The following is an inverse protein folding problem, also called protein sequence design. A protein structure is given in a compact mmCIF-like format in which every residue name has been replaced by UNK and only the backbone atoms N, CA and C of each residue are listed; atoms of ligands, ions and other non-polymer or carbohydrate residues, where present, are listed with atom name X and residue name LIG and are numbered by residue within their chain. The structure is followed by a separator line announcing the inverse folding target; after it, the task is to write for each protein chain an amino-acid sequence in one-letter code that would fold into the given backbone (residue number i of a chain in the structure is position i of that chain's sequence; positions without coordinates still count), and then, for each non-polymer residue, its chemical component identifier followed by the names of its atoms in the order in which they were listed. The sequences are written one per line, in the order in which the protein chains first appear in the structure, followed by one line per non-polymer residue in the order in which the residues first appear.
data_IF_667379271134
#
_entry.id   IF_667379271134
#
_cell.length_a   1.000
_cell.length_b   1.000
_cell.length_c   1.000
_cell.angle_alpha   90.00
_cell.angle_beta   90.00
_cell.angle_gamma   90.00
#
_symmetry.space_group_name_H-M   'P 1'
#
loop_
_entity.id
_entity.type
_entity.pdbx_description
1 polymer ?
#
# COMPACT_ATOMS: atom_id res chain seq x y z
N UNK A 1 -6.72 11.08 -75.60
CA UNK A 1 -7.24 10.75 -74.69
C UNK A 1 -6.91 9.47 -74.28
N UNK A 2 -5.71 9.32 -73.63
CA UNK A 2 -4.65 9.40 -72.59
C UNK A 2 -3.74 8.93 -72.95
N UNK A 3 -2.53 9.93 -72.64
CA UNK A 3 -1.10 9.84 -72.89
C UNK A 3 -0.28 9.25 -72.03
N UNK A 4 0.62 8.40 -72.39
CA UNK A 4 1.73 7.54 -71.25
C UNK A 4 2.15 7.54 -70.38
N UNK A 5 1.57 8.22 -69.19
CA UNK A 5 1.92 8.06 -67.63
C UNK A 5 1.19 7.29 -66.66
N UNK A 6 0.49 6.24 -67.12
CA UNK A 6 -0.27 5.80 -65.94
C UNK A 6 0.63 3.98 -66.50
N UNK A 7 1.44 3.84 -66.92
CA UNK A 7 1.63 3.05 -67.01
C UNK A 7 2.86 2.30 -65.57
N UNK A 8 3.05 2.98 -64.63
CA UNK A 8 3.50 2.80 -63.71
C UNK A 8 2.84 3.03 -62.13
N UNK A 9 1.42 2.77 -62.70
CA UNK A 9 0.94 2.56 -60.80
C UNK A 9 0.10 1.26 -61.11
N UNK A 10 0.58 0.62 -59.97
CA UNK A 10 0.08 -0.79 -59.51
C UNK A 10 -1.63 -0.75 -59.84
N UNK A 11 -1.73 -1.54 -60.49
CA UNK A 11 -3.56 -1.81 -60.91
C UNK A 11 -3.66 -1.31 -61.96
N UNK A 12 -2.57 -0.63 -62.61
CA UNK A 12 -3.21 -0.04 -64.13
C UNK A 12 -3.57 -0.86 -65.48
N UNK A 13 -4.03 -0.92 -66.12
CA UNK A 13 -4.25 -1.89 -67.31
C UNK A 13 -2.96 -1.26 -68.29
N UNK A 14 -2.09 -1.82 -68.52
CA UNK A 14 -1.14 -2.13 -69.14
C UNK A 14 -1.12 -2.83 -71.07
N UNK A 15 -2.43 -3.33 -70.98
CA UNK A 15 -2.74 -4.27 -72.30
C UNK A 15 -3.77 -5.24 -71.97
N UNK A 16 -4.14 -5.82 -73.11
CA UNK A 16 -5.68 -6.57 -73.24
C UNK A 16 -5.14 -7.84 -71.83
N UNK A 17 -6.12 -7.93 -71.08
CA UNK A 17 -5.90 -8.75 -70.37
C UNK A 17 -5.00 -8.72 -69.57
N UNK A 18 -4.17 -7.33 -69.34
CA UNK A 18 -2.75 -7.55 -68.60
C UNK A 18 -2.83 -6.20 -67.80
N UNK A 19 -2.28 -6.13 -66.74
CA UNK A 19 -2.18 -4.98 -65.39
C UNK A 19 -0.79 -4.64 -64.87
N UNK A 20 -0.29 -3.51 -64.59
CA UNK A 20 0.85 -3.30 -63.61
C UNK A 20 0.86 -3.84 -62.83
N UNK A 21 1.41 -4.87 -62.12
CA UNK A 21 1.86 -5.35 -60.84
C UNK A 21 2.93 -5.43 -60.56
N UNK A 22 3.51 -4.94 -59.46
CA UNK A 22 5.11 -4.88 -58.94
C UNK A 22 5.92 -4.03 -59.83
N UNK A 23 5.34 -3.21 -60.87
CA UNK A 23 6.57 -2.50 -61.75
C UNK A 23 6.14 -3.10 -63.20
N UNK A 24 5.91 -4.39 -63.23
CA UNK A 24 5.80 -5.35 -64.56
C UNK A 24 4.82 -5.20 -65.38
N UNK A 25 4.22 -5.35 -66.38
CA UNK A 25 2.90 -5.83 -67.06
C UNK A 25 2.95 -6.77 -67.07
N UNK A 26 1.61 -7.91 -66.65
CA UNK A 26 2.00 -8.75 -66.44
C UNK A 26 0.01 -9.18 -66.59
N UNK A 27 -0.50 -10.78 -66.73
CA UNK A 27 -1.75 -11.26 -67.39
C UNK A 27 -1.69 -11.10 -65.77
N UNK A 28 -3.09 -11.08 -66.00
CA UNK A 28 -4.37 -11.34 -64.63
C UNK A 28 -4.42 -12.62 -63.69
N UNK A 29 -3.87 -13.45 -64.80
CA UNK A 29 -3.65 -15.14 -63.99
C UNK A 29 -2.43 -15.04 -63.19
N UNK A 30 -1.36 -14.07 -64.05
CA UNK A 30 -0.15 -13.77 -63.10
C UNK A 30 -0.11 -12.68 -61.90
N UNK A 31 -1.00 -12.02 -62.25
CA UNK A 31 -0.77 -11.03 -61.27
C UNK A 31 -1.44 -11.50 -59.70
N UNK A 32 -0.66 -12.59 -59.07
CA UNK A 32 -1.19 -12.85 -57.54
C UNK A 32 -0.54 -12.26 -56.83
N UNK A 33 -1.58 -11.93 -55.59
CA UNK A 33 -0.70 -11.69 -54.52
C UNK A 33 -0.61 -13.14 -53.68
N UNK A 34 0.46 -12.56 -53.24
CA UNK A 34 1.14 -13.39 -52.26
C UNK A 34 0.60 -13.45 -51.42
N UNK A 35 -0.28 -14.78 -50.71
CA UNK A 35 -0.86 -15.10 -49.15
C UNK A 35 -0.04 -14.16 -48.47
N UNK A 36 -1.06 -13.56 -47.60
CA UNK A 36 -0.77 -12.69 -46.36
C UNK A 36 0.17 -13.86 -45.29
N UNK A 37 1.59 -13.80 -45.33
CA UNK A 37 2.68 -14.37 -44.30
C UNK A 37 2.37 -13.77 -42.82
N UNK A 38 1.53 -15.28 -41.75
CA UNK A 38 1.18 -14.43 -40.83
C UNK A 38 1.81 -15.40 -39.89
N UNK A 39 2.93 -15.04 -38.89
CA UNK A 39 3.51 -16.14 -38.13
C UNK A 39 3.63 -15.01 -36.68
N UNK A 40 3.06 -15.60 -35.42
CA UNK A 40 3.37 -15.22 -34.21
C UNK A 40 4.87 -15.09 -33.73
N UNK A 41 5.11 -14.16 -32.89
CA UNK A 41 5.81 -13.67 -32.24
C UNK A 41 6.79 -14.74 -30.95
N UNK A 42 7.71 -15.04 -30.76
CA UNK A 42 8.55 -15.95 -29.75
C UNK A 42 9.38 -14.93 -29.11
N UNK A 43 9.23 -15.25 -27.68
CA UNK A 43 10.31 -14.24 -26.83
C UNK A 43 11.41 -15.16 -27.04
N UNK A 44 12.23 -13.79 -26.66
CA UNK A 44 13.40 -14.07 -26.91
C UNK A 44 14.41 -14.52 -25.52
N UNK A 45 15.72 -14.92 -25.29
CA UNK A 45 16.41 -15.20 -23.68
C UNK A 45 15.51 -14.10 -23.23
N UNK A 46 15.25 -13.87 -21.80
CA UNK A 46 15.75 -12.48 -20.64
C UNK A 46 16.98 -12.15 -21.05
N UNK A 47 17.16 -10.86 -21.14
CA UNK A 47 18.59 -10.26 -20.40
C UNK A 47 18.86 -10.28 -19.21
N UNK A 48 19.94 -9.81 -19.08
CA UNK A 48 20.47 -9.65 -17.18
C UNK A 48 19.66 -9.01 -16.53
N UNK A 49 19.69 -9.34 -15.06
CA UNK A 49 19.21 -8.15 -13.91
C UNK A 49 20.11 -6.80 -14.30
N UNK A 50 19.12 -5.90 -14.20
CA UNK A 50 19.95 -4.65 -13.87
C UNK A 50 20.24 -4.76 -12.49
N UNK A 51 21.20 -3.57 -11.63
CA UNK A 51 21.59 -3.46 -10.30
C UNK A 51 20.31 -3.02 -9.71
N UNK A 52 20.50 -3.25 -8.41
CA UNK A 52 19.06 -2.55 -7.46
C UNK A 52 18.82 -1.29 -7.59
N UNK A 53 17.67 -0.67 -7.46
CA UNK A 53 17.52 0.98 -7.45
C UNK A 53 18.07 1.71 -6.32
N UNK A 54 17.79 0.77 -5.40
CA UNK A 54 18.51 1.37 -4.03
C UNK A 54 19.23 0.63 -3.48
N UNK A 55 20.29 0.91 -2.30
CA UNK A 55 21.32 -0.11 -1.20
C UNK A 55 20.57 -0.61 0.17
N UNK A 56 19.68 0.06 0.34
CA UNK A 56 18.45 0.07 1.22
C UNK A 56 17.33 0.62 1.24
N UNK A 57 16.18 0.73 1.27
CA UNK A 57 14.98 1.22 1.97
C UNK A 57 14.00 0.82 0.39
N UNK A 58 13.59 -0.76 0.55
CA UNK A 58 12.85 -0.97 -0.49
C UNK A 58 13.20 -0.46 -2.02
N UNK A 59 14.16 -1.83 -3.08
CA UNK A 59 14.38 -1.10 -4.19
C UNK A 59 13.99 -1.83 -5.11
N UNK A 60 14.16 -1.84 -6.40
CA UNK A 60 13.30 -3.16 -7.31
C UNK A 60 14.54 -2.63 -8.38
N UNK A 61 14.72 -3.82 -8.82
CA UNK A 61 15.66 -4.49 -10.23
C UNK A 61 14.61 -5.29 -10.90
N UNK A 62 15.00 -4.69 -12.23
CA UNK A 62 14.50 -5.40 -13.24
C UNK A 62 15.05 -6.08 -14.47
N UNK A 63 14.52 -6.81 -15.55
CA UNK A 63 15.11 -7.07 -16.41
C UNK A 63 14.11 -7.21 -17.87
N UNK A 64 14.46 -7.14 -19.03
CA UNK A 64 13.47 -6.91 -19.63
C UNK A 64 13.87 -8.23 -21.57
N UNK A 65 12.65 -9.05 -21.75
CA UNK A 65 13.02 -9.91 -23.03
C UNK A 65 12.34 -8.83 -24.24
N UNK A 66 13.25 -9.42 -25.40
CA UNK A 66 11.86 -8.77 -26.61
C UNK A 66 11.27 -10.21 -27.70
N UNK A 67 10.47 -9.72 -28.18
CA UNK A 67 9.40 -10.39 -29.12
C UNK A 67 10.49 -10.51 -30.38
N UNK A 68 11.92 -11.45 -30.51
CA UNK A 68 12.40 -11.55 -31.81
C UNK A 68 12.81 -13.39 -31.76
N UNK A 69 12.14 -14.26 -31.13
CA UNK A 69 12.70 -15.25 -31.48
C UNK A 69 11.32 -16.52 -31.48
N UNK A 70 11.18 -16.35 -33.05
CA UNK A 70 11.24 -15.56 -34.00
C UNK A 70 10.46 -14.00 -34.10
N UNK A 71 10.68 -13.49 -34.47
CA UNK A 71 10.23 -12.06 -34.70
C UNK A 71 8.22 -12.16 -35.33
N UNK A 72 7.70 -11.54 -34.64
CA UNK A 72 6.48 -11.61 -35.37
C UNK A 72 6.08 -11.02 -37.09
N UNK A 73 5.22 -11.67 -38.04
CA UNK A 73 5.25 -11.10 -39.40
C UNK A 73 3.34 -10.93 -39.65
N UNK A 74 2.93 -9.26 -39.79
CA UNK A 74 1.87 -9.54 -39.95
C UNK A 74 0.91 -9.65 -38.76
N UNK A 75 1.59 -9.81 -37.14
CA UNK A 75 0.97 -10.45 -35.93
C UNK A 75 0.90 -9.60 -34.99
N UNK A 76 0.29 -9.27 -33.85
CA UNK A 76 0.31 -8.11 -32.74
C UNK A 76 1.75 -8.52 -32.04
N UNK A 77 1.87 -9.78 -31.92
CA UNK A 77 3.31 -9.74 -31.62
C UNK A 77 3.48 -11.38 -30.32
N UNK A 78 4.13 -11.15 -29.25
CA UNK A 78 3.87 -12.43 -28.94
C UNK A 78 2.92 -12.52 -27.64
N UNK A 79 2.81 -13.78 -26.98
CA UNK A 79 1.69 -14.09 -26.09
C UNK A 79 1.78 -13.30 -25.10
N UNK A 80 0.98 -12.16 -24.80
CA UNK A 80 0.62 -11.08 -23.48
C UNK A 80 1.36 -9.89 -24.34
N UNK A 81 0.72 -9.95 -25.45
CA UNK A 81 0.68 -8.07 -26.39
C UNK A 81 1.54 -7.23 -26.81
N UNK A 82 2.76 -7.21 -25.86
CA UNK A 82 4.10 -6.22 -26.03
C UNK A 82 4.87 -7.30 -27.02
N UNK A 83 5.34 -5.89 -27.77
CA UNK A 83 7.00 -6.09 -28.70
C UNK A 83 8.14 -6.48 -27.39
N UNK A 84 8.05 -6.11 -25.98
CA UNK A 84 8.84 -6.00 -25.03
C UNK A 84 8.01 -6.77 -23.74
N UNK A 85 8.55 -7.60 -22.73
CA UNK A 85 7.81 -7.70 -21.58
C UNK A 85 9.19 -7.54 -20.65
N UNK A 86 8.63 -6.80 -19.36
CA UNK A 86 9.31 -6.39 -18.42
C UNK A 86 9.62 -7.61 -17.46
N UNK A 87 9.86 -8.02 -16.46
CA UNK A 87 10.20 -9.06 -15.21
C UNK A 87 10.87 -7.90 -14.26
N UNK A 88 10.01 -7.63 -12.50
CA UNK A 88 10.97 -6.88 -11.87
C UNK A 88 10.22 -7.70 -10.64
N UNK A 89 11.47 -7.06 -9.83
CA UNK A 89 11.37 -7.96 -8.33
C UNK A 89 12.17 -6.82 -7.11
N UNK A 90 11.74 -6.55 -5.92
CA UNK A 90 11.94 -5.89 -4.75
C UNK A 90 13.24 -6.59 -4.27
N UNK A 91 14.21 -5.33 -4.15
CA UNK A 91 15.26 -6.01 -3.58
C UNK A 91 15.78 -4.77 -2.36
N UNK A 92 16.84 -5.36 -1.13
CA UNK A 92 17.43 -4.18 -0.63
C UNK A 92 15.89 -3.81 -0.01
N UNK A 93 15.26 -4.49 1.04
CA UNK A 93 14.01 -4.38 1.24
C UNK A 93 14.42 -3.61 2.94
N UNK A 94 15.71 -3.93 2.99
CA UNK A 94 15.92 -3.44 4.94
C UNK A 94 15.80 -1.88 4.72
N UNK A 95 15.27 -1.37 6.20
CA UNK A 95 15.18 0.19 6.04
C UNK A 95 16.62 0.89 6.27
N UNK A 96 16.51 1.97 5.49
CA UNK A 96 18.01 2.85 5.60
C UNK A 96 17.52 3.24 7.28
N UNK A 97 19.17 3.86 7.64
CA UNK A 97 19.20 4.07 9.09
C UNK A 97 18.25 5.55 9.15
N UNK A 98 17.85 6.52 7.82
CA UNK A 98 17.36 7.68 8.02
C UNK A 98 15.54 7.63 7.87
N UNK A 99 15.04 6.35 7.04
CA UNK A 99 13.93 6.22 6.55
C UNK A 99 13.06 6.09 8.30
N UNK A 100 11.81 6.99 7.81
CA UNK A 100 10.80 7.27 8.91
C UNK A 100 10.06 6.18 9.28
N UNK A 101 10.01 5.80 9.90
CA UNK A 101 8.90 4.88 10.62
C UNK A 101 7.14 4.76 10.07
N UNK A 102 7.16 6.20 9.77
CA UNK A 102 5.85 6.41 9.06
C UNK A 102 6.29 6.32 7.74
N UNK A 103 5.07 5.45 7.45
CA UNK A 103 4.91 5.50 5.60
C UNK A 103 4.69 6.68 5.00
N UNK A 104 3.65 7.57 5.42
CA UNK A 104 3.19 8.85 5.18
C UNK A 104 4.26 9.97 5.04
N UNK A 105 5.39 9.69 6.14
CA UNK A 105 6.56 10.35 6.17
C UNK A 105 7.56 9.95 5.10
N UNK A 106 7.64 8.86 5.28
CA UNK A 106 8.38 7.96 4.41
C UNK A 106 8.38 8.83 2.47
N UNK A 107 6.95 8.44 2.01
CA UNK A 107 6.67 8.74 0.97
C UNK A 107 7.08 10.36 0.58
N UNK A 108 7.39 11.25 1.56
CA UNK A 108 7.57 12.93 1.31
C UNK A 108 9.17 12.26 1.62
N UNK A 109 10.11 11.76 2.18
CA UNK A 109 11.04 11.76 2.22
C UNK A 109 11.58 11.91 0.44
N UNK A 110 10.82 10.35 0.43
CA UNK A 110 11.54 9.96 -1.34
C UNK A 110 10.82 10.84 -2.22
N UNK A 111 9.79 11.46 -1.96
CA UNK A 111 9.32 12.46 -2.84
C UNK A 111 10.67 13.63 -3.18
N UNK A 112 10.97 14.31 -1.74
CA UNK A 112 12.27 15.15 -1.22
C UNK A 112 13.62 14.82 -2.07
N UNK A 113 13.40 13.39 -1.64
CA UNK A 113 15.02 12.95 -2.98
C UNK A 113 14.85 13.71 -4.23
N UNK A 114 13.63 13.38 -5.12
CA UNK A 114 13.36 13.93 -6.52
C UNK A 114 13.27 15.11 -6.67
N UNK A 115 13.05 15.75 -5.36
CA UNK A 115 13.55 17.27 -5.91
C UNK A 115 14.94 17.95 -5.94
N UNK A 116 15.46 17.57 -4.48
CA UNK A 116 16.81 17.61 -4.59
C UNK A 116 17.55 17.11 -5.58
N UNK A 117 17.42 16.11 -6.00
CA UNK A 117 18.23 15.98 -7.38
C UNK A 117 17.79 16.68 -8.72
N UNK A 118 16.85 17.24 -8.50
CA UNK A 118 15.88 18.10 -9.92
C UNK A 118 16.62 19.74 -9.12
N UNK A 119 16.86 19.82 -8.16
CA UNK A 119 17.81 21.43 -8.10
C UNK A 119 19.33 21.50 -8.46
N UNK A 120 19.49 19.98 -7.56
CA UNK A 120 21.66 19.94 -8.11
C UNK A 120 21.61 19.80 -9.67
N UNK A 121 21.05 19.48 -10.40
CA UNK A 121 21.24 19.37 -11.89
C UNK A 121 20.33 20.54 -12.15
N UNK A 122 19.65 21.52 -11.94
CA UNK A 122 19.66 23.00 -12.75
C UNK A 122 18.41 22.43 -13.15
N UNK A 123 17.43 21.83 -13.41
CA UNK A 123 15.99 21.87 -13.59
C UNK A 123 15.08 22.73 -12.89
N UNK A 124 14.94 22.45 -11.67
CA UNK A 124 14.72 23.54 -10.99
C UNK A 124 15.28 24.53 -10.73
N UNK A 125 14.39 25.71 -10.27
CA UNK A 125 15.10 27.25 -10.04
C UNK A 125 14.88 27.31 -8.71
N UNK A 126 15.99 27.33 -7.67
CA UNK A 126 15.80 27.41 -6.43
C UNK A 126 15.06 28.75 -5.82
N UNK A 127 14.87 29.56 -6.36
CA UNK A 127 14.37 30.61 -6.43
C UNK A 127 12.60 30.60 -5.91
N UNK A 128 11.90 29.59 -6.95
CA UNK A 128 10.87 29.06 -6.75
C UNK A 128 10.38 27.82 -6.59
N UNK A 129 11.28 26.86 -5.71
CA UNK A 129 10.83 25.64 -5.28
C UNK A 129 12.62 25.25 -4.68
N UNK A 130 12.19 24.62 -3.44
CA UNK A 130 12.92 24.05 -2.35
C UNK A 130 12.94 22.58 -2.62
N UNK A 131 13.78 21.79 -2.02
CA UNK A 131 13.97 20.53 -1.96
C UNK A 131 12.97 19.73 -1.37
N UNK A 132 11.93 20.40 -0.78
CA UNK A 132 10.56 19.28 -0.07
C UNK A 132 10.01 19.20 -0.96
N UNK A 133 9.01 17.72 -0.98
CA UNK A 133 8.42 17.22 -2.15
C UNK A 133 7.72 16.39 -2.00
N UNK A 134 6.01 16.17 -1.90
CA UNK A 134 5.44 15.22 -1.66
C UNK A 134 4.44 14.65 -2.92
N UNK A 135 3.85 13.48 -2.68
CA UNK A 135 3.48 12.66 -3.93
C UNK A 135 2.27 13.64 -4.26
N UNK A 136 2.21 13.38 -5.48
CA UNK A 136 1.01 14.28 -6.29
C UNK A 136 -0.22 13.41 -6.50
N UNK A 137 -1.19 14.03 -5.73
CA UNK A 137 -2.69 13.02 -5.41
C UNK A 137 -3.72 13.70 -6.35
N UNK A 138 -3.29 13.19 -7.15
CA UNK A 138 -4.98 13.05 -8.25
C UNK A 138 -5.27 11.45 -8.15
N UNK A 139 -6.23 11.37 -7.23
CA UNK A 139 -7.53 10.19 -6.96
C UNK A 139 -7.42 9.12 -7.70
N UNK A 140 -6.91 8.76 -9.24
CA UNK A 140 -8.07 8.01 -9.64
C UNK A 140 -6.62 7.57 -10.40
N UNK A 141 -5.44 7.35 -10.56
CA UNK A 141 -4.62 7.09 -11.08
C UNK A 141 -3.35 6.30 -11.40
N UNK A 142 -3.21 5.62 -10.01
CA UNK A 142 -2.32 5.00 -9.89
C UNK A 142 -0.64 5.43 -9.89
N UNK A 143 -0.61 6.49 -10.42
CA UNK A 143 1.12 7.31 -10.26
C UNK A 143 1.74 7.81 -9.88
N UNK A 144 2.53 7.55 -9.53
CA UNK A 144 3.97 7.46 -8.95
C UNK A 144 4.53 9.28 -9.26
N UNK A 145 4.14 10.14 -9.01
CA UNK A 145 4.63 11.28 -9.41
C UNK A 145 4.84 12.44 -7.85
N UNK A 146 5.72 13.35 -8.34
CA UNK A 146 6.34 14.19 -7.11
C UNK A 146 5.76 15.47 -7.71
N UNK A 147 5.19 16.18 -6.55
CA UNK A 147 4.96 18.08 -6.49
C UNK A 147 6.01 18.33 -5.83
N UNK A 148 6.76 19.44 -6.45
CA UNK A 148 8.17 19.92 -5.42
C UNK A 148 7.12 21.14 -4.84
N UNK A 149 7.65 21.76 -3.68
CA UNK A 149 7.28 22.47 -2.65
C UNK A 149 7.60 24.15 -3.09
N UNK A 150 6.54 24.95 -3.53
CA UNK A 150 7.26 26.31 -4.08
C UNK A 150 7.43 27.23 -2.88
N UNK A 151 8.56 28.63 -2.97
CA UNK A 151 8.74 28.92 -1.88
C UNK A 151 8.07 30.08 -2.51
N UNK A 152 8.19 31.24 -1.78
CA UNK A 152 7.98 32.51 -1.30
C UNK A 152 6.11 32.83 -1.89
N UNK A 153 6.23 33.72 -3.23
CA UNK A 153 5.25 33.99 -3.66
C UNK A 153 5.04 33.08 -4.65
N UNK A 154 5.84 32.65 -5.21
CA UNK A 154 6.36 31.95 -6.73
C UNK A 154 4.59 30.73 -6.45
N UNK A 155 3.63 30.65 -7.48
CA UNK A 155 2.48 29.61 -7.77
C UNK A 155 2.84 28.64 -8.96
N UNK A 156 2.80 27.61 -8.92
CA UNK A 156 3.18 26.40 -9.84
C UNK A 156 1.59 26.24 -10.79
N UNK A 157 2.04 26.54 -11.75
CA UNK A 157 0.23 26.16 -12.75
C UNK A 157 -0.47 24.69 -11.92
N UNK A 158 -1.81 24.90 -12.00
CA UNK A 158 -2.38 23.51 -11.56
C UNK A 158 -2.05 22.60 -12.09
N UNK A 159 -1.75 21.12 -11.76
CA UNK A 159 -1.48 19.69 -12.41
C UNK A 159 0.38 20.13 -12.52
N UNK A 160 1.40 20.99 -12.20
CA UNK A 160 2.77 20.83 -12.56
C UNK A 160 3.28 19.79 -12.08
N UNK A 161 3.86 18.65 -12.75
CA UNK A 161 4.46 17.56 -12.06
C UNK A 161 5.92 17.49 -12.87
N UNK A 162 7.03 17.77 -11.54
CA UNK A 162 8.31 17.50 -11.61
C UNK A 162 9.10 15.99 -11.97
N UNK A 163 8.91 14.61 -11.40
CA UNK A 163 9.16 13.99 -12.14
C UNK A 163 8.42 12.78 -11.81
N UNK A 164 8.98 11.84 -11.26
CA UNK A 164 8.81 10.29 -10.84
C UNK A 164 9.47 9.79 -9.37
N UNK A 165 8.75 9.22 -8.44
CA UNK A 165 8.76 8.82 -6.90
C UNK A 165 9.86 7.67 -7.64
N UNK A 166 10.66 8.04 -6.75
CA UNK A 166 11.96 6.85 -6.81
C UNK A 166 11.41 5.54 -6.62
N UNK A 167 12.12 4.21 -7.54
CA UNK A 167 11.58 3.29 -7.63
C UNK A 167 11.69 2.85 -6.02
N UNK A 168 10.62 1.66 -5.70
CA UNK A 168 10.35 1.02 -4.65
C UNK A 168 9.54 1.87 -3.31
N UNK A 169 9.17 3.47 -3.93
CA UNK A 169 8.63 3.72 -2.53
C UNK A 169 7.33 3.73 -2.90
N UNK A 170 6.67 3.01 -1.19
CA UNK A 170 5.35 2.57 -0.94
C UNK A 170 4.12 3.84 -1.61
N UNK A 171 3.25 3.35 -2.41
CA UNK A 171 1.91 3.94 -2.91
C UNK A 171 0.67 3.52 -2.10
N UNK A 172 -0.08 4.29 -2.45
CA UNK A 172 -1.42 3.56 -2.53
C UNK A 172 -2.01 2.63 -3.25
N UNK A 173 -2.23 2.13 -3.09
CA UNK A 173 -3.17 1.08 -3.85
C UNK A 173 -4.41 1.17 -3.37
N UNK A 174 -5.27 2.06 -3.12
CA UNK A 174 -6.81 2.04 -3.23
C UNK A 174 -7.45 0.61 -2.84
N UNK A 175 -6.84 0.14 -4.08
CA UNK A 175 -7.41 -1.42 -4.65
C UNK A 175 -7.31 -2.48 -3.97
N UNK A 176 -5.97 -2.02 -3.15
CA UNK A 176 -5.87 -3.33 -1.82
C UNK A 176 -6.73 -3.37 -0.97
N UNK A 177 -7.04 -2.10 -0.31
CA UNK A 177 -7.60 -1.83 0.76
C UNK A 177 -9.24 -1.86 0.37
N UNK A 178 -9.71 -1.92 -0.54
CA UNK A 178 -11.35 -2.51 -1.33
C UNK A 178 -10.80 -4.28 -1.47
N UNK A 179 -10.10 -4.61 -2.15
CA UNK A 179 -9.65 -6.46 -2.16
C UNK A 179 -9.42 -7.08 -1.09
N UNK A 180 -8.66 -6.59 -0.06
CA UNK A 180 -8.47 -7.32 1.51
C UNK A 180 -9.80 -7.02 2.32
N UNK A 181 -10.97 -6.32 2.22
CA UNK A 181 -11.84 -6.15 3.09
C UNK A 181 -13.33 -7.07 2.80
N UNK A 182 -13.53 -6.56 0.90
CA UNK A 182 -14.67 -7.00 0.38
C UNK A 182 -14.69 -8.71 -0.58
N UNK A 183 -13.88 -8.94 -0.42
CA UNK A 183 -13.67 -10.38 -1.31
C UNK A 183 -13.56 -11.37 -0.62
N UNK A 184 -13.57 -11.74 0.65
CA UNK A 184 -13.36 -12.66 1.28
C UNK A 184 -14.15 -12.86 3.06
N UNK A 185 -14.90 -13.73 3.85
CA UNK A 185 -15.45 -14.01 4.72
C UNK A 185 -14.19 -13.97 5.96
N UNK A 186 -13.28 -13.42 5.34
CA UNK A 186 -11.94 -13.56 5.92
C UNK A 186 -10.92 -12.90 5.81
N UNK A 187 -10.74 -11.23 5.62
CA UNK A 187 -9.69 -10.76 5.56
C UNK A 187 -8.72 -11.11 5.58
N UNK A 188 -7.47 -10.91 4.61
CA UNK A 188 -6.45 -11.16 4.84
C UNK A 188 -5.26 -10.30 4.13
N UNK A 189 -4.09 -10.23 4.55
CA UNK A 189 -3.04 -9.55 3.80
C UNK A 189 -2.70 -10.56 3.39
N UNK A 190 -2.68 -10.38 1.67
CA UNK A 190 -2.36 -10.82 0.86
C UNK A 190 -1.12 -10.89 0.36
N UNK A 191 -0.22 -10.10 0.92
CA UNK A 191 1.27 -10.31 1.29
C UNK A 191 1.66 -9.33 -0.20
N UNK A 192 0.73 -8.06 -0.72
CA UNK A 192 0.66 -7.36 -1.97
C UNK A 192 1.51 -6.73 -1.59
N UNK A 193 2.50 -5.91 -2.07
CA UNK A 193 3.03 -4.91 -1.95
C UNK A 193 2.84 -3.42 -2.88
N UNK A 194 2.20 -2.64 -2.85
CA UNK A 194 2.07 -1.84 -3.81
C UNK A 194 3.54 -0.54 -3.73
N UNK A 195 4.40 -0.52 -4.63
CA UNK A 195 5.44 0.43 -5.22
C UNK A 195 5.33 0.85 -6.58
N UNK A 196 6.56 1.97 -6.28
CA UNK A 196 6.72 2.82 -7.83
C UNK A 196 7.29 1.86 -8.55
N UNK A 197 7.43 1.82 -9.59
CA UNK A 197 8.14 1.32 -10.80
C UNK A 197 7.58 1.95 -12.11
N UNK A 198 8.76 2.73 -12.67
CA UNK A 198 8.62 3.31 -14.15
C UNK A 198 7.02 4.65 -14.10
N UNK A 199 7.24 5.28 -12.64
CA UNK A 199 6.33 5.85 -12.53
C UNK A 199 4.37 5.95 -12.08
N UNK A 200 4.52 4.33 -12.32
CA UNK A 200 3.15 3.63 -11.65
C UNK A 200 3.28 2.71 -10.61
N UNK A 201 1.92 2.85 -9.51
CA UNK A 201 1.94 2.67 -8.79
C UNK A 201 2.13 0.42 -9.33
N UNK A 202 3.10 0.25 -8.81
CA UNK A 202 2.81 -1.82 -9.25
C UNK A 202 2.73 -2.73 -7.80
N UNK A 203 2.08 -3.68 -7.91
CA UNK A 203 1.57 -4.45 -6.96
C UNK A 203 2.33 -5.71 -7.30
N UNK A 204 3.61 -5.64 -6.01
CA UNK A 204 4.47 -7.10 -5.98
C UNK A 204 3.24 -8.06 -5.32
N UNK A 205 3.75 -8.97 -5.61
CA UNK A 205 3.34 -10.61 -5.13
C UNK A 205 4.36 -11.09 -3.63
N UNK A 206 3.79 -11.64 -2.84
CA UNK A 206 4.48 -12.01 -1.63
C UNK A 206 5.90 -13.12 -1.84
N UNK A 207 6.28 -12.96 -2.92
CA UNK A 207 7.77 -13.40 -3.67
C UNK A 207 8.44 -12.11 -4.04
N UNK A 208 7.94 -11.16 -3.82
CA UNK A 208 8.83 -10.18 -4.15
C UNK A 208 9.06 -9.37 -5.43
N UNK A 209 7.84 -10.43 -6.69
CA UNK A 209 7.72 -10.57 -7.65
C UNK A 209 6.55 -9.76 -8.75
N UNK A 210 7.12 -9.01 -9.71
CA UNK A 210 6.11 -8.47 -10.66
C UNK A 210 6.32 -8.83 -12.02
N UNK A 211 4.64 -9.37 -12.20
CA UNK A 211 4.42 -10.06 -13.28
C UNK A 211 4.86 -11.95 -13.41
N UNK A 212 3.53 -12.82 -13.76
CA UNK A 212 3.78 -14.40 -13.82
C UNK A 212 2.40 -14.37 -12.49
N UNK A 213 1.26 -13.79 -12.69
CA UNK A 213 0.49 -14.28 -11.51
C UNK A 213 0.87 -13.90 -9.86
N UNK A 214 0.56 -12.56 -9.39
CA UNK A 214 0.71 -11.96 -8.36
C UNK A 214 0.82 -13.30 -7.30
N UNK A 215 1.67 -13.88 -6.66
CA UNK A 215 1.55 -14.56 -5.52
C UNK A 215 0.88 -14.15 -4.56
N UNK A 216 0.03 -14.96 -3.50
CA UNK A 216 -0.40 -14.18 -2.56
C UNK A 216 -0.11 -15.18 -1.62
N UNK A 217 0.25 -14.64 -0.02
CA UNK A 217 0.03 -15.60 1.20
C UNK A 217 -1.07 -16.19 1.00
N UNK A 218 -1.30 -17.81 1.51
CA UNK A 218 -2.52 -18.56 1.65
C UNK A 218 -2.69 -18.20 2.86
N UNK A 219 -3.74 -18.08 3.82
CA UNK A 219 -4.42 -18.93 5.17
C UNK A 219 -3.43 -19.15 5.95
N UNK A 220 -2.38 -19.58 5.75
CA UNK A 220 -1.39 -20.10 6.86
C UNK A 220 0.25 -19.17 6.62
N UNK A 221 0.09 -18.07 5.87
CA UNK A 221 1.34 -16.90 5.76
C UNK A 221 2.33 -17.56 4.69
N UNK A 222 1.58 -18.64 4.11
CA UNK A 222 3.15 -19.49 2.61
C UNK A 222 2.61 -18.96 1.61
N UNK A 223 3.77 -18.33 1.16
CA UNK A 223 3.36 -17.47 0.06
C UNK A 223 3.61 -18.72 -1.50
N UNK A 224 2.00 -18.19 -2.47
CA UNK A 224 1.56 -19.75 -3.14
C UNK A 224 1.42 -20.55 -2.92
N UNK A 225 1.10 -20.66 -0.87
CA UNK A 225 0.96 -22.19 -0.39
C UNK A 225 -0.71 -22.09 -0.75
N UNK A 226 -1.23 -23.74 -0.41
CA UNK A 226 -2.83 -24.56 -0.39
C UNK A 226 -3.52 -24.09 1.23
N UNK A 227 -2.85 -23.25 2.16
CA UNK A 227 -3.56 -23.26 3.10
C UNK A 227 -3.42 -24.69 4.04
N UNK A 228 -2.77 -25.92 3.17
CA UNK A 228 -2.51 -26.97 4.24
C UNK A 228 -1.68 -27.21 5.20
N UNK A 229 -1.04 -26.19 5.61
CA UNK A 229 -0.12 -26.20 6.80
C UNK A 229 0.01 -25.72 8.39
N UNK A 230 -1.32 -25.15 8.26
CA UNK A 230 -1.77 -24.78 9.63
C UNK A 230 -3.29 -25.18 9.86
N UNK A 231 -4.03 -24.84 11.06
CA UNK A 231 -5.20 -24.78 11.28
C UNK A 231 -5.61 -23.02 11.88
N UNK A 232 -6.57 -23.09 11.16
CA UNK A 232 -7.28 -21.47 11.58
C UNK A 232 -8.09 -21.42 12.44
N UNK A 233 -7.77 -20.62 14.30
CA UNK A 233 -8.48 -20.54 15.14
C UNK A 233 -9.32 -19.65 14.81
N UNK A 234 -10.29 -19.23 15.64
CA UNK A 234 -11.19 -18.23 15.47
C UNK A 234 -12.31 -17.98 16.83
N UNK A 235 -12.60 -16.93 17.03
CA UNK A 235 -13.74 -16.92 18.25
C UNK A 235 -14.53 -15.62 18.18
N UNK A 236 -15.17 -15.50 19.31
CA UNK A 236 -15.94 -14.38 19.66
C UNK A 236 -15.83 -13.80 21.13
N UNK A 237 -15.53 -12.74 21.50
CA UNK A 237 -15.32 -12.72 23.01
C UNK A 237 -16.73 -11.67 23.19
N UNK A 238 -17.18 -12.05 24.24
CA UNK A 238 -18.54 -11.35 24.76
C UNK A 238 -18.79 -10.12 26.26
N UNK A 239 -17.56 -10.65 26.89
CA UNK A 239 -17.22 -10.25 28.34
C UNK A 239 -17.22 -8.73 28.50
N UNK A 240 -17.54 -7.81 28.36
CA UNK A 240 -17.09 -6.45 28.28
C UNK A 240 -16.72 -6.25 29.64
N UNK A 241 -15.88 -6.01 30.35
CA UNK A 241 -14.93 -5.25 31.46
C UNK A 241 -15.88 -4.67 31.94
N UNK A 242 -16.12 -4.27 33.46
CA UNK A 242 -16.73 -3.36 34.68
C UNK A 242 -15.60 -2.06 34.00
N UNK A 243 -16.22 -0.68 34.64
CA UNK A 243 -15.23 0.27 34.47
C UNK A 243 -13.73 -0.16 34.75
N UNK A 244 -12.81 0.73 34.38
CA UNK A 244 -11.17 1.07 34.62
C UNK A 244 -10.83 -0.84 34.55
N UNK A 245 -11.65 -2.10 34.69
CA UNK A 245 -10.68 -3.35 34.53
C UNK A 245 -10.57 -3.81 33.02
N UNK A 246 -9.52 -4.65 33.28
CA UNK A 246 -9.20 -5.27 31.69
C UNK A 246 -9.40 -6.45 31.88
N UNK A 247 -10.03 -7.26 30.65
CA UNK A 247 -10.17 -8.65 30.95
C UNK A 247 -9.69 -9.17 29.54
N UNK A 248 -8.89 -10.51 29.91
CA UNK A 248 -7.97 -11.16 28.93
C UNK A 248 -9.34 -11.84 28.10
N UNK A 249 -9.16 -11.11 26.51
CA UNK A 249 -10.09 -11.75 25.63
C UNK A 249 -9.33 -12.96 25.23
N UNK A 250 -8.18 -13.37 24.20
CA UNK A 250 -7.25 -14.39 24.12
C UNK A 250 -5.74 -14.60 24.26
N UNK A 251 -5.29 -15.79 24.63
CA UNK A 251 -3.91 -16.08 24.46
C UNK A 251 -3.48 -16.16 23.07
N UNK A 252 -2.39 -15.51 22.39
CA UNK A 252 -1.64 -15.51 20.74
C UNK A 252 -0.87 -16.43 21.17
N UNK A 253 -0.90 -17.78 20.97
CA UNK A 253 0.32 -18.28 20.38
C UNK A 253 1.79 -18.02 19.54
N UNK A 254 2.74 -18.32 20.56
CA UNK A 254 4.42 -18.01 19.41
C UNK A 254 3.80 -18.74 17.91
N UNK A 255 4.11 -17.53 17.14
CA UNK A 255 4.22 -18.42 15.93
C UNK A 255 2.77 -17.98 15.52
N UNK A 256 1.81 -17.97 16.02
CA UNK A 256 0.60 -17.44 14.98
C UNK A 256 0.70 -16.42 13.94
N UNK A 257 0.14 -16.67 13.07
CA UNK A 257 0.05 -15.36 12.03
C UNK A 257 -1.44 -15.19 10.85
N UNK A 258 -1.32 -13.93 10.50
CA UNK A 258 -2.51 -13.61 10.20
C UNK A 258 -3.66 -13.13 11.38
N UNK A 259 -3.00 -12.74 12.00
CA UNK A 259 -3.84 -12.29 13.54
C UNK A 259 -4.65 -10.75 12.82
N UNK A 260 -6.12 -10.78 13.52
CA UNK A 260 -7.33 -10.36 12.89
C UNK A 260 -8.19 -10.35 14.06
N UNK A 261 -8.79 -9.07 14.23
CA UNK A 261 -9.58 -8.56 15.37
C UNK A 261 -10.60 -7.66 14.79
N UNK A 262 -11.82 -8.19 14.95
CA UNK A 262 -12.73 -7.51 14.43
C UNK A 262 -13.90 -6.89 14.97
N UNK A 263 -14.60 -6.27 15.27
CA UNK A 263 -15.18 -5.13 16.52
C UNK A 263 -16.58 -4.32 15.92
N UNK A 264 -17.52 -4.17 16.41
CA UNK A 264 -18.84 -3.43 16.41
C UNK A 264 -18.04 -1.70 16.80
N UNK A 265 -17.71 -0.69 16.20
CA UNK A 265 -17.73 0.85 16.33
C UNK A 265 -18.30 1.13 17.94
N UNK A 266 -19.16 0.54 18.15
CA UNK A 266 -20.08 0.71 19.07
C UNK A 266 -19.25 0.46 20.77
N UNK A 267 -19.17 -0.97 20.22
CA UNK A 267 -18.24 -1.72 21.24
C UNK A 267 -17.07 -1.17 21.87
N UNK A 268 -16.38 -0.47 20.64
CA UNK A 268 -15.43 0.09 21.26
C UNK A 268 -15.35 1.98 21.97
N UNK A 269 -15.99 2.07 21.66
CA UNK A 269 -16.64 3.72 22.34
C UNK A 269 -16.03 4.14 23.50
N UNK A 270 -15.76 3.04 24.18
CA UNK A 270 -15.21 3.17 25.69
C UNK A 270 -14.39 2.07 26.40
N UNK A 271 -13.76 1.42 25.31
CA UNK A 271 -12.83 -0.26 24.95
C UNK A 271 -11.57 -0.08 24.51
N UNK A 272 -10.52 -0.31 24.44
CA UNK A 272 -9.42 -0.31 24.21
C UNK A 272 -9.09 -1.86 24.12
N UNK A 273 -8.21 -2.28 23.32
CA UNK A 273 -7.42 -3.43 23.04
C UNK A 273 -5.91 -3.27 23.32
N UNK A 274 -4.87 -4.02 24.11
CA UNK A 274 -4.33 -3.94 24.58
C UNK A 274 -3.58 -4.83 24.29
N UNK A 275 -2.32 -5.35 23.80
CA UNK A 275 -1.45 -6.43 23.60
C UNK A 275 -0.34 -6.80 24.97
N UNK A 276 -0.06 -7.65 25.39
CA UNK A 276 0.95 -7.41 26.23
C UNK A 276 1.69 -9.03 26.22
N UNK A 277 3.36 -8.94 27.06
CA UNK A 277 3.71 -10.37 26.48
C UNK A 277 3.44 -11.15 27.51
N UNK A 278 4.41 -12.20 27.61
CA UNK A 278 4.36 -13.24 28.80
C UNK A 278 4.63 -12.57 30.04
N UNK A 279 4.93 -11.71 30.17
CA UNK A 279 6.02 -11.01 31.47
C UNK A 279 4.88 -10.38 31.97
N UNK A 280 3.86 -9.68 31.13
CA UNK A 280 2.39 -9.20 31.40
C UNK A 280 3.19 -7.30 31.34
N UNK A 281 4.11 -7.33 30.40
CA UNK A 281 4.66 -5.95 29.83
C UNK A 281 3.81 -5.78 28.43
N UNK A 282 3.22 -4.25 27.91
CA UNK A 282 2.79 -4.61 27.04
C UNK A 282 3.46 -3.88 25.82
N UNK A 283 2.73 -4.52 24.90
CA UNK A 283 3.87 -4.78 23.41
C UNK A 283 3.21 -3.43 22.76
N UNK A 284 1.71 -3.54 22.37
CA UNK A 284 1.20 -2.96 21.55
C UNK A 284 -0.42 -2.33 22.65
N UNK A 285 -0.74 -0.89 22.68
CA UNK A 285 -1.71 -0.59 22.99
C UNK A 285 -2.50 0.72 21.88
N UNK A 286 -3.96 0.33 22.07
CA UNK A 286 -4.62 0.49 20.63
C UNK A 286 -4.61 2.83 21.67
N UNK A 287 -4.05 3.27 20.85
CA UNK A 287 -4.33 4.76 20.47
C UNK A 287 -5.51 5.12 19.91
N UNK A 288 -6.56 5.47 20.01
CA UNK A 288 -7.40 5.97 20.04
C UNK A 288 -8.11 7.74 19.87
N UNK A 289 -6.80 8.17 18.84
CA UNK A 289 -7.37 9.89 18.82
C UNK A 289 -7.29 9.85 17.39
N UNK A 290 -7.21 8.41 15.98
CA UNK A 290 -7.77 8.76 15.10
C UNK A 290 -7.74 7.30 14.24
N UNK A 291 -7.97 6.13 14.79
CA UNK A 291 -8.20 4.56 14.27
C UNK A 291 -9.61 4.82 13.61
N UNK A 292 -9.68 5.65 12.84
CA UNK A 292 -10.60 5.14 11.69
C UNK A 292 -10.62 4.06 11.36
N UNK A 293 -11.34 3.24 12.80
CA UNK A 293 -12.03 1.78 12.10
C UNK A 293 -12.86 2.06 10.99
N UNK A 294 -13.25 1.56 9.89
CA UNK A 294 -14.01 1.95 8.74
C UNK A 294 -15.48 0.92 8.95
N UNK A 295 -16.42 2.19 9.24
CA UNK A 295 -17.83 1.96 9.31
C UNK A 295 -17.73 0.64 8.19
N UNK A 296 -17.76 -0.13 8.04
CA UNK A 296 -18.42 -1.54 6.83
C UNK A 296 -20.00 -1.08 7.18
N UNK A 297 -20.40 0.20 6.05
CA UNK A 297 -21.77 0.76 5.82
C UNK A 297 -22.51 -0.38 5.97
N UNK A 298 -22.92 -0.06 6.50
CA UNK A 298 -24.32 -1.06 7.50
C UNK A 298 -25.13 -1.71 6.06
N UNK A 299 -25.53 -0.73 5.34
CA UNK A 299 -25.75 -1.23 4.04
C UNK A 299 -24.98 -2.47 2.87
N UNK A 300 -24.12 -2.52 3.26
CA UNK A 300 -23.35 -3.54 1.80
C UNK A 300 -21.97 -4.66 2.72
N UNK A 301 -22.50 -4.63 4.28
CA UNK A 301 -22.00 -6.08 4.89
C UNK A 301 -22.50 -7.47 4.01
N UNK A 302 -21.93 -8.18 4.33
CA UNK A 302 -22.56 -10.00 4.02
C UNK A 302 -23.47 -10.16 5.09
N UNK A 303 -24.82 -10.07 4.98
CA UNK A 303 -25.71 -10.23 5.77
C UNK A 303 -25.11 -10.85 7.69
N UNK A 304 -25.37 -10.61 8.46
CA UNK A 304 -25.55 -11.44 9.62
C UNK A 304 -23.77 -11.16 10.88
N UNK A 305 -23.92 -10.07 10.76
CA UNK A 305 -22.84 -9.86 12.33
C UNK A 305 -24.16 -9.21 13.28
N UNK A 306 -25.04 -10.10 13.66
CA UNK A 306 -26.17 -10.40 14.51
C UNK A 306 -25.69 -10.37 16.01
N UNK A 307 -24.29 -10.83 16.01
CA UNK A 307 -23.92 -10.73 17.45
C UNK A 307 -22.60 -9.59 17.87
N UNK A 308 -23.75 -9.33 19.24
CA UNK A 308 -22.19 -8.34 20.53
C UNK A 308 -21.67 -9.29 20.71
N UNK A 309 -20.20 -8.76 20.12
CA UNK A 309 -19.02 -9.34 20.66
C UNK A 309 -18.05 -8.73 19.97
N UNK A 310 -16.51 -8.85 20.08
CA UNK A 310 -15.43 -8.95 19.39
C UNK A 310 -15.02 -9.90 19.30
N UNK A 311 -14.47 -9.75 17.15
CA UNK A 311 -14.14 -11.38 17.05
C UNK A 311 -12.76 -11.12 16.80
N UNK A 312 -12.26 -12.38 16.63
CA UNK A 312 -10.87 -12.51 16.48
C UNK A 312 -10.66 -13.81 15.66
N UNK A 313 -9.19 -13.94 14.79
CA UNK A 313 -9.27 -15.08 14.44
C UNK A 313 -7.73 -15.14 14.27
N UNK A 314 -6.98 -15.89 14.07
CA UNK A 314 -5.20 -16.47 13.56
C UNK A 314 -5.09 -17.89 13.38
N UNK A 315 -4.36 -18.09 12.97
CA UNK A 315 -3.52 -19.30 11.89
C UNK A 315 -2.77 -19.66 12.63
N UNK A 316 -2.45 -21.18 12.83
CA UNK A 316 -1.40 -21.62 14.00
C UNK A 316 -1.25 -22.86 12.78
N UNK A 317 0.77 -22.68 12.63
CA UNK A 317 1.35 -23.84 12.04
C UNK A 317 0.82 -25.84 12.53
N UNK A 318 0.63 -26.44 11.77
CA UNK A 318 0.38 -27.82 11.81
C UNK A 318 1.82 -28.66 12.13
N UNK A 319 2.81 -28.73 11.76
CA UNK A 319 4.32 -29.38 12.15
C UNK A 319 5.21 -28.63 12.53
N UNK A 320 6.06 -28.36 14.20
CA UNK A 320 7.00 -28.05 14.68
C UNK A 320 6.55 -27.21 16.21
N UNK A 321 7.03 -28.27 17.02
CA UNK A 321 6.88 -27.95 18.35
C UNK A 321 7.36 -26.87 18.63
N UNK A 322 6.42 -25.81 19.57
CA UNK A 322 6.13 -24.70 19.81
C UNK A 322 7.47 -24.77 20.83
N UNK A 323 8.34 -24.73 20.53
CA UNK A 323 9.23 -25.04 21.38
C UNK A 323 9.82 -23.70 21.98
N UNK A 324 9.11 -22.36 22.40
CA UNK A 324 9.38 -21.58 23.39
C UNK A 324 8.08 -21.27 23.67
N UNK A 325 7.40 -21.53 25.10
CA UNK A 325 6.57 -20.95 25.92
C UNK A 325 6.38 -19.49 25.65
N UNK A 326 5.99 -18.82 24.45
CA UNK A 326 5.93 -17.74 24.70
C UNK A 326 4.45 -17.36 24.03
N UNK A 327 3.68 -16.72 24.89
CA UNK A 327 1.83 -16.54 25.01
C UNK A 327 2.00 -14.59 24.51
N UNK A 328 1.29 -14.31 23.72
CA UNK A 328 0.50 -12.84 23.95
C UNK A 328 -0.36 -12.70 24.19
N UNK A 329 -1.01 -12.21 25.29
CA UNK A 329 -2.06 -11.59 26.18
C UNK A 329 -2.78 -10.58 25.46
N UNK A 330 -3.82 -10.85 24.78
CA UNK A 330 -4.69 -9.75 24.23
C UNK A 330 -5.98 -9.58 25.09
N UNK A 331 -5.73 -7.98 25.74
CA UNK A 331 -6.90 -7.93 26.56
C UNK A 331 -7.96 -6.70 26.31
N UNK A 332 -9.31 -6.84 26.66
CA UNK A 332 -10.04 -5.69 26.54
C UNK A 332 -9.80 -4.64 27.71
N UNK A 333 -9.81 -3.20 28.04
CA UNK A 333 -9.79 -2.57 29.15
C UNK A 333 -10.77 -1.50 29.00
N UNK A 334 -11.45 -1.52 29.71
CA UNK A 334 -12.45 -0.16 29.47
C UNK A 334 -12.21 0.97 30.36
N UNK A 335 -12.36 2.05 29.72
CA UNK A 335 -12.14 3.36 30.41
C UNK A 335 -13.03 3.36 31.99
N UNK A 336 -12.25 4.03 32.43
CA UNK A 336 -12.81 4.53 33.72
C UNK A 336 -12.75 5.72 34.19
N UNK A 337 -13.93 6.56 33.82
CA UNK A 337 -14.67 7.98 33.46
C UNK A 337 -15.20 8.35 34.70
N UNK A 338 -15.06 9.16 35.55
CA UNK A 338 -15.68 9.88 36.37
C UNK A 338 -16.74 10.35 36.25
N UNK A 339 -18.06 10.31 36.78
CA UNK A 339 -19.51 11.10 36.45
C UNK A 339 -19.12 12.09 36.17
N UNK A 340 -19.57 13.17 34.95
CA UNK A 340 -19.21 14.66 34.84
C UNK A 340 -18.37 14.94 33.89
N UNK A 341 -17.63 13.78 33.47
CA UNK A 341 -16.61 13.73 31.56
C UNK A 341 -17.47 13.20 30.69
N UNK A 342 -17.53 13.70 29.60
CA UNK A 342 -17.77 12.94 28.41
C UNK A 342 -17.28 13.47 26.68
N UNK A 343 -17.16 12.48 26.05
CA UNK A 343 -16.07 12.96 24.89
C UNK A 343 -15.08 12.91 24.86
N UNK A 344 -14.28 14.03 24.47
CA UNK A 344 -12.73 13.69 24.21
C UNK A 344 -11.99 13.87 25.66
N UNK A 345 -12.57 14.29 26.34
CA UNK A 345 -12.24 14.32 27.93
C UNK A 345 -11.66 13.19 28.50
N UNK A 346 -12.83 12.28 27.78
CA UNK A 346 -12.78 10.84 28.52
C UNK A 346 -11.71 10.21 27.89
N UNK A 347 -11.42 10.27 26.57
CA UNK A 347 -10.70 9.70 25.54
C UNK A 347 -8.73 10.23 25.75
N UNK A 348 -8.76 11.50 26.17
CA UNK A 348 -7.52 12.02 26.86
C UNK A 348 -7.22 11.33 28.01
N UNK A 349 -7.85 10.99 29.29
CA UNK A 349 -7.59 10.17 29.97
C UNK A 349 -7.35 8.85 29.81
N UNK A 350 -7.94 8.12 28.88
CA UNK A 350 -7.23 6.48 28.32
C UNK A 350 -6.43 6.68 27.12
N UNK A 351 -5.90 7.75 27.01
CA UNK A 351 -4.76 7.76 26.16
C UNK A 351 -3.31 8.17 26.43
N UNK A 352 -2.85 7.45 27.90
CA UNK A 352 -1.77 7.48 28.54
C UNK A 352 -0.56 6.43 27.39
N UNK A 353 0.37 6.41 26.91
CA UNK A 353 1.09 5.29 26.45
C UNK A 353 1.97 5.95 25.27
N UNK A 354 3.47 5.90 25.09
CA UNK A 354 4.48 6.04 25.14
C UNK A 354 4.80 5.03 23.69
N UNK A 355 5.46 5.67 22.77
CA UNK A 355 5.85 4.92 21.72
C UNK A 355 7.36 4.55 21.88
N UNK A 356 8.05 3.34 21.68
CA UNK A 356 9.42 2.90 21.83
C UNK A 356 9.48 2.00 22.93
N UNK A 357 9.01 0.79 22.92
CA UNK A 357 9.77 -0.19 23.76
C UNK A 357 10.04 -0.55 25.00
N UNK A 358 9.85 0.80 25.91
CA UNK A 358 9.88 0.59 27.51
C UNK A 358 8.78 0.23 27.97
N UNK A 359 9.20 -0.30 29.31
CA UNK A 359 8.79 -1.21 30.30
C UNK A 359 7.81 -0.03 30.71
N UNK A 360 5.94 -0.10 30.96
CA UNK A 360 5.39 0.22 31.82
C UNK A 360 6.03 0.47 33.10
N UNK A 361 6.97 1.39 33.65
CA UNK A 361 6.61 1.82 35.08
C UNK A 361 5.99 2.84 34.85
N UNK A 362 4.26 2.80 35.87
CA UNK A 362 3.50 3.74 35.67
C UNK A 362 4.07 4.60 36.83
N UNK A 363 5.24 4.96 37.56
CA UNK A 363 6.09 6.20 38.58
C UNK A 363 6.78 6.62 37.29
N UNK A 364 6.99 7.33 36.31
CA UNK A 364 7.78 7.32 35.27
C UNK A 364 7.30 8.31 34.12
N UNK A 365 5.78 7.76 33.93
CA UNK A 365 5.35 8.96 33.31
C UNK A 365 4.75 10.34 33.75
N UNK A 366 5.71 11.31 33.70
CA UNK A 366 5.27 12.42 34.08
C UNK A 366 4.67 13.65 32.42
N UNK A 367 3.57 13.30 32.93
CA UNK A 367 2.60 14.47 31.74
C UNK A 367 3.08 15.94 32.12
N UNK A 368 3.53 16.34 30.75
CA UNK A 368 3.72 17.64 30.81
C UNK A 368 2.39 18.69 30.59
N UNK A 369 2.51 19.70 31.18
CA UNK A 369 1.37 20.34 31.49
C UNK A 369 1.29 21.38 30.71
N UNK A 370 0.22 22.28 29.99
CA UNK A 370 0.33 23.22 29.02
C UNK A 370 0.07 24.53 30.46
N UNK A 371 0.37 25.65 29.68
CA UNK A 371 0.31 27.22 30.59
C UNK A 371 -1.21 26.83 30.76
N UNK A 372 -1.25 27.51 32.34
CA UNK A 372 -2.50 27.21 32.98
C UNK A 372 -3.19 25.86 33.55
N UNK A 373 -2.35 25.10 33.16
CA UNK A 373 -2.49 23.45 33.53
C UNK A 373 -1.61 23.09 35.31
N UNK A 374 -2.47 22.38 35.72
CA UNK A 374 -1.40 22.18 37.10
C UNK A 374 -1.47 20.66 37.08
N UNK A 375 -0.62 19.92 38.16
CA UNK A 375 -0.64 18.48 38.75
C UNK A 375 -0.76 17.54 37.73
N UNK A 376 -0.24 16.61 38.45
CA UNK A 376 0.06 14.85 37.34
C UNK A 376 -1.14 14.59 36.53
N UNK A 377 -2.19 15.30 36.11
CA UNK A 377 -3.20 15.23 35.15
C UNK A 377 -3.46 16.39 34.47
N UNK A 378 -2.34 17.51 34.20
CA UNK A 378 -2.80 18.61 33.98
C UNK A 378 -4.39 19.15 33.95
N UNK A 379 -5.03 19.23 34.87
CA UNK A 379 -5.77 20.31 34.84
C UNK A 379 -5.86 21.68 35.34
N UNK A 380 -7.18 22.37 34.88
CA UNK A 380 -6.88 23.85 34.75
C UNK A 380 -7.22 24.39 35.70
N UNK A 381 -5.79 25.07 36.31
CA UNK A 381 -6.01 26.53 37.36
C UNK A 381 -7.31 27.10 37.52
N UNK A 382 -7.88 27.23 39.18
CA UNK A 382 -8.44 27.45 39.70
C UNK A 382 -8.74 28.81 39.11
N UNK A 383 -10.29 28.98 38.17
CA UNK A 383 -10.20 29.91 37.58
C UNK A 383 -10.38 30.25 35.87
N UNK A 384 -10.16 29.00 35.37
CA UNK A 384 -10.44 28.79 33.82
C UNK A 384 -10.99 27.31 33.53
N UNK A 385 -11.49 27.73 32.24
CA UNK A 385 -12.01 26.57 31.54
C UNK A 385 -11.77 26.58 30.00
N UNK A 386 -12.25 25.59 29.31
CA UNK A 386 -11.91 25.07 28.05
C UNK A 386 -11.16 24.00 27.91
N UNK A 387 -11.10 23.51 26.62
CA UNK A 387 -10.38 22.36 25.67
C UNK A 387 -8.83 22.38 26.94
N UNK A 388 -8.04 23.81 26.31
CA UNK A 388 -6.26 24.04 26.64
C UNK A 388 -6.51 25.30 27.59
N UNK A 389 -7.74 25.18 28.84
CA UNK A 389 -7.30 26.02 29.58
C UNK A 389 -7.32 27.68 29.73
N UNK A 390 -7.87 28.32 28.50
CA UNK A 390 -7.16 29.57 27.75
C UNK A 390 -8.63 30.29 28.06
N UNK A 391 -9.76 29.75 28.73
CA UNK A 391 -10.93 30.92 28.81
C UNK A 391 -10.97 30.97 30.47
N UNK A 392 -11.31 32.69 30.85
CA UNK A 392 -11.51 33.11 32.41
C UNK A 392 -13.27 32.10 32.62
N UNK A 393 -13.26 31.30 33.77
CA UNK A 393 -14.91 31.65 34.46
C UNK A 393 -15.22 32.78 34.29
N UNK A 394 -16.24 32.85 33.76
CA UNK A 394 -16.99 34.30 34.19
C UNK A 394 -17.62 33.84 35.51
N UNK A 395 -17.21 35.14 36.56
CA UNK A 395 -18.29 35.15 37.72
C UNK A 395 -19.16 34.94 38.09
#
# INVERSE_FOLDING_TARGET
MFNHGWQDIPGSYCGEGKICFKLTCTTFADARQTPKIIRPGGWGPWGAWQSCSRTCGVGVTYRRRRCNNPSPINHPGCEGGDSNANEAKICNSEPCSDDSPKQADLIKQRASETCLTMLENKVLNSSEYNSTGDRYSHSGNYVCEVRCKEVGNFKSPYFTRFGLMPHGTPCDAKVIKYMDFMSSPWPRKKGLTPICLEGYCRIFGCDDAFLGGTKEFDECGVCGGDGSTCDVIQGTFTGIPGEGNRTLMIEIPKGAYNIQIWFNYWIMENNFIEMYDKDDVPVIGSHVGSSWVWNTDESKNPNALENKGIHYAYSLPKTGECKNNGTYNLKLRTCDCPTGFYGADCDSRCNIYCFNGAALDESTCTCQCKEHQTGSYCKCETGYTGKDCTEKKSE
#
